data_IF_537308316852
#
_entry.id   IF_537308316852
#
_cell.length_a   1.000
_cell.length_b   1.000
_cell.length_c   1.000
_cell.angle_alpha   90.00
_cell.angle_beta   90.00
_cell.angle_gamma   90.00
#
_symmetry.space_group_name_H-M   'P 1'
#
loop_
_entity.id
_entity.type
_entity.pdbx_description
1 polymer ?
#
# COMPACT_ATOMS: atom_id res chain seq x y z
N UNK A 1 19.82 -44.27 -17.97
CA UNK A 1 21.49 -44.01 -17.72
C UNK A 1 21.03 -42.47 -17.21
N UNK A 2 20.98 -42.35 -15.50
CA UNK A 2 22.16 -41.07 -15.27
C UNK A 2 21.22 -39.85 -15.34
N UNK A 3 20.50 -39.34 -14.33
CA UNK A 3 20.99 -37.81 -13.60
C UNK A 3 21.96 -38.32 -12.74
N UNK A 4 23.02 -37.72 -11.70
CA UNK A 4 22.89 -36.65 -11.41
C UNK A 4 24.08 -35.37 -11.99
N UNK A 5 24.21 -34.38 -11.64
CA UNK A 5 24.31 -33.62 -9.87
C UNK A 5 24.88 -32.47 -9.88
N UNK A 6 23.79 -31.46 -9.92
CA UNK A 6 24.59 -29.84 -9.44
C UNK A 6 24.81 -29.55 -8.02
N UNK A 7 25.95 -28.99 -8.35
CA UNK A 7 26.57 -28.69 -6.46
C UNK A 7 25.79 -27.41 -6.23
N UNK A 8 25.76 -27.31 -4.62
CA UNK A 8 25.19 -26.47 -3.98
C UNK A 8 26.56 -24.73 -3.75
N UNK A 9 25.33 -23.78 -3.48
CA UNK A 9 25.75 -22.38 -3.39
C UNK A 9 25.91 -22.35 -1.87
N UNK A 10 27.42 -21.79 -1.17
CA UNK A 10 27.31 -21.49 -0.18
C UNK A 10 27.01 -20.18 0.23
N UNK A 11 26.12 -20.21 1.43
CA UNK A 11 26.01 -18.66 2.12
C UNK A 11 26.73 -18.28 3.40
N UNK A 12 27.34 -17.36 3.54
CA UNK A 12 27.77 -16.75 4.93
C UNK A 12 27.06 -16.59 5.71
N UNK A 13 27.89 -16.35 6.65
CA UNK A 13 26.98 -16.59 8.46
C UNK A 13 26.81 -14.97 8.12
N UNK A 14 25.85 -14.87 9.32
CA UNK A 14 25.95 -13.41 10.60
C UNK A 14 25.38 -14.40 12.18
N UNK A 15 26.08 -13.88 12.97
CA UNK A 15 26.18 -14.58 14.16
C UNK A 15 24.91 -14.22 14.85
N UNK A 16 24.46 -15.08 15.67
CA UNK A 16 23.37 -14.74 16.85
C UNK A 16 23.78 -15.47 18.07
N UNK A 17 24.50 -14.35 19.43
CA UNK A 17 25.01 -14.89 20.09
C UNK A 17 23.97 -13.88 21.48
N UNK A 18 23.05 -14.81 22.29
CA UNK A 18 22.88 -15.03 23.99
C UNK A 18 22.62 -14.64 24.62
N UNK A 19 21.51 -14.09 24.97
CA UNK A 19 21.40 -14.10 26.67
C UNK A 19 22.06 -13.35 27.73
N UNK A 20 20.98 -12.27 28.55
CA UNK A 20 20.32 -13.67 29.85
C UNK A 20 19.67 -12.52 30.54
N UNK A 21 18.96 -13.38 31.60
CA UNK A 21 18.32 -12.94 33.18
C UNK A 21 17.76 -11.91 33.59
N UNK A 22 16.49 -11.56 33.98
CA UNK A 22 15.76 -12.44 34.92
C UNK A 22 16.10 -11.45 36.07
N UNK A 23 14.93 -11.04 36.93
CA UNK A 23 14.73 -10.39 38.35
C UNK A 23 13.22 -10.34 38.61
N UNK A 24 12.87 -11.55 40.01
CA UNK A 24 11.57 -10.85 40.43
C UNK A 24 11.50 -9.91 41.58
N UNK A 25 10.18 -10.03 42.07
CA UNK A 25 10.32 -8.93 43.68
C UNK A 25 8.74 -7.92 43.07
N UNK A 26 7.71 -8.21 43.73
CA UNK A 26 6.83 -8.74 44.87
C UNK A 26 6.25 -7.23 45.47
N UNK A 27 4.97 -7.20 45.25
CA UNK A 27 3.94 -6.44 46.49
C UNK A 27 3.75 -5.31 46.91
N UNK A 28 3.12 -4.06 47.00
CA UNK A 28 2.11 -3.79 47.75
C UNK A 28 1.23 -2.97 47.36
N UNK A 29 0.20 -3.41 48.06
CA UNK A 29 -1.38 -3.10 47.81
C UNK A 29 -1.39 -1.36 49.21
N UNK A 30 -2.31 -0.83 49.03
CA UNK A 30 -2.81 -0.15 49.85
C UNK A 30 -4.22 0.64 49.36
N UNK A 31 -5.34 0.51 49.61
CA UNK A 31 -6.25 1.20 50.47
C UNK A 31 -6.40 2.56 50.40
N UNK A 32 -7.05 3.51 49.95
CA UNK A 32 -8.44 3.98 50.75
C UNK A 32 -8.55 5.06 51.01
N UNK A 33 -9.62 6.19 50.55
CA UNK A 33 -10.78 6.52 51.34
C UNK A 33 -10.60 7.29 52.90
N UNK A 34 -10.31 8.79 52.92
CA UNK A 34 -11.14 9.46 54.46
C UNK A 34 -11.07 10.69 53.69
N UNK A 35 -11.83 11.77 54.13
CA UNK A 35 -12.99 11.27 55.14
C UNK A 35 -14.17 13.24 54.74
N UNK A 36 -15.50 13.19 55.04
CA UNK A 36 -15.57 14.78 55.61
C UNK A 36 -15.82 15.92 55.10
N UNK A 37 -16.90 16.39 54.52
CA UNK A 37 -18.02 16.97 54.84
C UNK A 37 -17.67 17.92 56.14
N UNK A 38 -18.22 18.73 56.15
CA UNK A 38 -18.59 19.97 57.16
C UNK A 38 -19.41 21.24 56.90
N UNK A 39 -20.92 20.71 56.56
CA UNK A 39 -21.82 21.68 56.56
C UNK A 39 -21.66 23.12 57.34
N UNK A 40 -21.97 24.31 56.92
CA UNK A 40 -22.21 25.36 57.61
C UNK A 40 -21.91 26.76 56.71
N UNK A 41 -23.41 27.44 57.05
CA UNK A 41 -23.93 28.54 56.32
C UNK A 41 -23.93 29.13 54.85
N UNK A 42 -24.86 28.29 54.55
CA UNK A 42 -26.46 29.24 53.91
C UNK A 42 -26.91 30.35 54.10
N UNK A 43 -26.35 31.25 53.94
CA UNK A 43 -27.33 32.56 54.18
C UNK A 43 -26.26 34.22 54.44
N UNK A 44 -26.77 35.20 53.48
CA UNK A 44 -26.36 36.30 53.54
C UNK A 44 -24.53 36.68 52.78
N UNK A 45 -24.69 36.41 51.34
CA UNK A 45 -24.25 37.62 50.68
C UNK A 45 -24.86 37.74 49.44
N UNK A 46 -26.35 38.03 49.28
CA UNK A 46 -27.20 37.90 47.60
C UNK A 46 -27.14 39.16 47.70
N UNK A 47 -25.87 40.09 48.05
CA UNK A 47 -25.61 41.80 47.20
C UNK A 47 -24.35 41.79 47.12
N UNK A 48 -23.22 41.26 46.49
CA UNK A 48 -22.22 41.44 46.35
C UNK A 48 -21.87 39.87 45.44
N UNK A 49 -22.85 40.15 44.14
CA UNK A 49 -21.77 38.83 43.20
C UNK A 49 -22.18 39.49 41.83
N UNK A 50 -22.92 40.95 41.27
CA UNK A 50 -23.33 41.29 40.09
C UNK A 50 -21.88 42.26 39.85
N UNK A 51 -20.54 42.86 40.36
CA UNK A 51 -20.00 43.67 39.61
C UNK A 51 -18.39 43.43 39.54
N UNK A 52 -18.46 42.08 40.30
CA UNK A 52 -17.05 41.48 39.85
C UNK A 52 -17.06 40.22 38.17
N UNK A 53 -18.03 39.78 38.07
CA UNK A 53 -18.13 38.88 37.29
C UNK A 53 -17.82 39.56 35.98
N UNK A 54 -17.91 41.19 35.75
CA UNK A 54 -17.85 41.97 34.43
C UNK A 54 -16.69 42.89 33.78
N UNK A 55 -15.41 42.58 34.86
CA UNK A 55 -14.24 42.88 34.36
C UNK A 55 -13.42 41.88 34.08
N UNK A 56 -13.48 40.49 34.06
CA UNK A 56 -12.20 39.66 33.69
C UNK A 56 -12.82 38.64 32.35
N UNK A 57 -13.88 39.43 31.99
CA UNK A 57 -14.54 38.49 30.63
C UNK A 57 -13.02 39.49 29.28
N UNK A 58 -12.27 39.97 29.61
CA UNK A 58 -12.07 41.30 28.72
C UNK A 58 -10.56 41.08 28.78
N UNK A 59 -9.62 40.17 29.05
CA UNK A 59 -8.04 39.98 28.62
C UNK A 59 -7.81 38.55 28.49
N UNK A 60 -8.70 37.47 27.64
CA UNK A 60 -7.92 36.17 27.61
C UNK A 60 -8.44 35.97 25.78
N UNK A 61 -8.27 36.93 25.40
CA UNK A 61 -8.21 36.43 23.71
C UNK A 61 -7.35 37.36 22.87
N UNK A 62 -6.25 37.23 22.45
CA UNK A 62 -5.75 36.31 21.81
C UNK A 62 -4.48 35.85 21.57
N UNK A 63 -4.23 34.58 21.31
CA UNK A 63 -3.21 33.35 20.96
C UNK A 63 -3.17 32.13 21.83
N UNK A 64 -4.47 31.82 21.46
CA UNK A 64 -4.40 30.03 21.04
C UNK A 64 -4.35 29.85 19.68
N UNK A 65 -3.58 29.61 19.18
CA UNK A 65 -3.44 29.70 18.11
C UNK A 65 -4.16 28.24 18.05
N UNK A 66 -5.06 28.43 17.24
CA UNK A 66 -5.80 26.78 17.28
C UNK A 66 -4.91 26.00 16.04
N UNK A 67 -4.28 25.38 16.70
CA UNK A 67 -3.31 24.02 16.37
C UNK A 67 -4.63 23.38 15.78
N UNK A 68 -4.91 23.02 14.79
CA UNK A 68 -5.96 22.45 13.99
C UNK A 68 -5.34 21.14 14.36
N UNK A 69 -6.28 20.38 14.97
CA UNK A 69 -5.62 18.77 15.27
C UNK A 69 -5.57 18.07 13.89
N UNK A 70 -3.91 17.76 13.86
CA UNK A 70 -3.68 17.27 12.58
C UNK A 70 -3.50 15.90 12.11
N UNK A 71 -4.47 15.42 13.28
CA UNK A 71 -5.25 14.23 13.18
C UNK A 71 -5.83 13.91 11.87
N UNK A 72 -7.27 14.80 11.70
CA UNK A 72 -8.21 14.79 10.86
C UNK A 72 -7.58 14.85 9.60
N UNK A 73 -6.52 15.79 9.02
CA UNK A 73 -6.14 16.43 8.10
C UNK A 73 -4.90 15.03 7.97
N UNK A 74 -4.71 14.20 8.46
CA UNK A 74 -3.88 13.00 7.98
C UNK A 74 -4.62 11.93 7.78
N UNK A 75 -5.83 11.35 8.77
CA UNK A 75 -6.96 10.65 8.18
C UNK A 75 -7.44 10.96 7.02
N UNK A 76 -7.73 12.18 6.53
CA UNK A 76 -8.78 12.77 5.20
C UNK A 76 -7.60 12.04 4.31
N UNK A 77 -5.90 12.01 4.14
CA UNK A 77 -5.13 12.22 3.13
C UNK A 77 -5.02 10.52 3.16
N UNK A 78 -5.04 9.56 4.07
CA UNK A 78 -5.32 8.74 4.23
C UNK A 78 -5.85 7.74 3.30
N UNK A 79 -7.10 8.53 3.80
CA UNK A 79 -8.79 7.81 3.15
C UNK A 79 -8.97 7.99 1.78
N UNK A 80 -8.18 9.37 1.44
CA UNK A 80 -8.16 9.61 -0.50
C UNK A 80 -7.33 8.76 -0.92
N UNK A 81 -5.95 8.55 -0.65
CA UNK A 81 -4.61 7.35 -1.25
C UNK A 81 -5.67 5.92 -1.30
N UNK A 82 -6.23 5.75 0.03
CA UNK A 82 -7.01 4.20 0.00
C UNK A 82 -7.85 3.95 -1.23
N UNK A 83 -8.59 5.32 -1.76
CA UNK A 83 -9.76 5.37 -2.19
C UNK A 83 -9.55 5.44 -4.00
N UNK A 84 -8.35 6.12 -3.79
CA UNK A 84 -7.44 6.77 -5.65
C UNK A 84 -7.19 4.65 -5.90
N UNK A 85 -6.18 3.92 -4.73
CA UNK A 85 -5.92 3.04 -4.80
C UNK A 85 -7.10 2.08 -4.82
N UNK A 86 -7.87 2.20 -4.05
CA UNK A 86 -9.26 1.07 -4.46
C UNK A 86 -9.87 1.33 -5.84
N UNK A 87 -9.94 2.23 -6.57
CA UNK A 87 -11.09 2.69 -7.90
C UNK A 87 -9.71 2.21 -8.66
N UNK A 88 -8.31 2.57 -8.69
CA UNK A 88 -7.46 1.67 -9.99
C UNK A 88 -7.43 0.40 -9.99
N UNK A 89 -7.46 -0.55 -8.66
CA UNK A 89 -7.75 -1.74 -8.58
C UNK A 89 -9.15 -2.05 -9.48
N UNK A 90 -10.32 -1.53 -9.02
CA UNK A 90 -11.45 -2.28 -9.54
C UNK A 90 -11.54 -1.65 -11.02
N UNK A 91 -10.78 -0.79 -11.48
CA UNK A 91 -10.71 -0.82 -12.98
C UNK A 91 -9.98 -1.37 -13.94
N UNK A 92 -8.44 -1.90 -13.01
CA UNK A 92 -7.70 -2.81 -13.73
C UNK A 92 -8.26 -4.48 -13.68
N UNK A 93 -8.92 -4.54 -12.69
CA UNK A 93 -9.68 -5.79 -12.50
C UNK A 93 -10.19 -6.58 -13.62
N UNK A 94 -10.70 -7.80 -13.74
CA UNK A 94 -10.97 -8.41 -14.85
C UNK A 94 -10.52 -9.04 -15.44
N UNK A 95 -11.22 -10.14 -16.81
CA UNK A 95 -10.64 -11.32 -17.42
C UNK A 95 -9.97 -10.46 -18.42
N UNK A 96 -8.82 -10.75 -19.03
CA UNK A 96 -8.05 -10.01 -19.99
C UNK A 96 -7.21 -10.97 -21.49
N UNK A 97 -7.46 -10.99 -22.10
CA UNK A 97 -6.67 -11.37 -23.30
C UNK A 97 -5.72 -10.47 -24.00
N UNK A 98 -4.58 -10.93 -24.22
CA UNK A 98 -3.44 -10.49 -25.14
C UNK A 98 -4.00 -9.87 -26.23
N UNK A 99 -3.92 -8.60 -26.37
CA UNK A 99 -3.89 -8.52 -28.43
C UNK A 99 -2.32 -8.18 -28.96
N UNK A 100 -1.70 -7.59 -28.64
CA UNK A 100 0.05 -7.41 -29.23
C UNK A 100 0.81 -7.62 -27.66
N UNK A 101 1.59 -8.05 -28.57
CA UNK A 101 3.11 -7.78 -27.61
C UNK A 101 4.19 -6.91 -28.55
N UNK A 102 4.38 -6.09 -27.60
CA UNK A 102 5.90 -5.44 -28.91
C UNK A 102 7.09 -5.39 -27.86
N UNK A 103 7.91 -5.99 -28.47
CA UNK A 103 9.37 -6.20 -27.37
C UNK A 103 10.59 -5.89 -28.77
N UNK A 104 11.82 -4.99 -28.32
CA UNK A 104 12.71 -5.00 -28.94
C UNK A 104 12.54 -4.59 -30.09
N UNK A 105 11.37 -3.79 -30.23
CA UNK A 105 11.11 -3.06 -31.96
C UNK A 105 9.92 -4.05 -32.90
N UNK A 106 9.89 -5.27 -32.46
CA UNK A 106 8.61 -5.77 -32.73
C UNK A 106 8.21 -6.17 -32.55
N UNK A 107 6.61 -6.28 -32.85
CA UNK A 107 5.30 -6.70 -32.46
C UNK A 107 4.89 -7.65 -33.26
N UNK A 108 4.03 -8.22 -31.98
CA UNK A 108 3.27 -10.17 -31.88
C UNK A 108 2.17 -10.10 -31.81
N UNK A 109 0.66 -10.49 -32.67
CA UNK A 109 -0.11 -11.51 -31.95
C UNK A 109 0.05 -12.95 -31.02
N UNK A 110 -0.02 -12.94 -30.12
CA UNK A 110 0.14 -13.91 -29.08
C UNK A 110 -1.16 -15.11 -29.27
N UNK A 111 -1.11 -16.34 -29.07
CA UNK A 111 -2.35 -16.84 -28.84
C UNK A 111 -3.51 -16.51 -27.93
N UNK A 112 -4.45 -16.68 -28.55
CA UNK A 112 -5.98 -16.29 -28.08
C UNK A 112 -6.34 -17.32 -26.62
N UNK A 113 -5.86 -18.02 -26.70
CA UNK A 113 -5.67 -19.53 -25.08
C UNK A 113 -5.24 -18.60 -24.01
N UNK A 114 -3.93 -17.62 -24.10
CA UNK A 114 -3.41 -16.72 -23.38
C UNK A 114 -4.26 -16.08 -22.26
N UNK A 115 -5.03 -16.22 -21.47
CA UNK A 115 -5.66 -15.31 -20.54
C UNK A 115 -5.05 -15.04 -19.12
N UNK A 116 -5.48 -13.35 -18.66
CA UNK A 116 -4.82 -12.89 -17.08
C UNK A 116 -6.25 -12.49 -16.71
N UNK A 117 -6.38 -13.16 -15.49
CA UNK A 117 -7.63 -12.97 -14.10
C UNK A 117 -6.82 -11.71 -13.46
N UNK A 118 -7.56 -10.18 -13.25
CA UNK A 118 -6.90 -10.15 -12.51
C UNK A 118 -7.97 -9.36 -11.70
N UNK A 119 -7.99 -9.84 -9.92
CA UNK A 119 -8.65 -9.62 -8.73
C UNK A 119 -8.49 -8.18 -8.41
N UNK A 120 -9.68 -7.44 -7.79
CA UNK A 120 -9.97 -6.26 -6.86
C UNK A 120 -8.53 -6.36 -5.67
N UNK A 121 -8.70 -7.17 -5.79
CA UNK A 121 -7.17 -7.82 -4.31
C UNK A 121 -6.03 -7.21 -4.44
N UNK A 122 -5.87 -6.81 -5.71
CA UNK A 122 -4.31 -6.98 -6.43
C UNK A 122 -3.80 -8.27 -6.74
N UNK A 123 -4.24 -9.38 -6.81
CA UNK A 123 -3.65 -11.20 -7.14
C UNK A 123 -4.40 -10.63 -8.44
N UNK A 124 -3.41 -11.55 -9.21
CA UNK A 124 -3.33 -11.99 -11.01
C UNK A 124 -3.00 -13.23 -10.91
N UNK A 125 -3.57 -14.14 -12.40
CA UNK A 125 -3.20 -15.62 -12.65
C UNK A 125 -3.50 -14.79 -13.81
N UNK A 126 -2.04 -15.91 -14.84
CA UNK A 126 -1.93 -16.29 -15.85
C UNK A 126 -2.55 -17.40 -16.54
N UNK A 127 -3.37 -18.33 -17.14
CA UNK A 127 -3.60 -18.84 -17.70
C UNK A 127 -3.36 -19.17 -19.12
N UNK A 128 -3.12 -20.82 -19.11
CA UNK A 128 -2.89 -21.21 -21.28
C UNK A 128 -3.58 -22.38 -21.09
N UNK A 129 -4.47 -22.25 -22.04
CA UNK A 129 -5.76 -23.41 -21.70
C UNK A 129 -6.62 -23.80 -20.74
N UNK A 130 -6.75 -22.90 -20.02
CA UNK A 130 -7.63 -22.99 -18.71
C UNK A 130 -6.65 -23.41 -17.29
N UNK A 131 -5.32 -24.02 -17.73
CA UNK A 131 -4.63 -24.17 -16.64
C UNK A 131 -3.24 -23.33 -16.03
N UNK A 132 -3.79 -23.35 -14.66
CA UNK A 132 -2.83 -21.94 -14.17
C UNK A 132 -1.32 -22.34 -14.70
N UNK A 133 -0.61 -21.07 -15.64
CA UNK A 133 0.44 -20.79 -15.92
C UNK A 133 1.84 -20.15 -14.83
N UNK A 134 0.91 -19.22 -14.91
CA UNK A 134 1.57 -17.75 -13.27
C UNK A 134 0.58 -16.95 -12.71
N UNK A 135 1.37 -16.84 -11.32
CA UNK A 135 0.10 -15.86 -10.58
C UNK A 135 1.47 -14.98 -9.79
N UNK A 136 0.44 -13.91 -9.49
CA UNK A 136 1.22 -12.68 -8.33
C UNK A 136 0.38 -12.20 -7.96
N UNK A 137 1.23 -10.67 -7.79
CA UNK A 137 0.30 -9.53 -6.99
C UNK A 137 0.59 -8.35 -7.68
N UNK A 138 0.10 -7.14 -7.98
CA UNK A 138 0.23 -5.90 -8.09
C UNK A 138 0.26 -4.88 -7.02
N UNK A 139 1.17 -4.22 -7.28
CA UNK A 139 0.98 -2.85 -6.33
C UNK A 139 1.13 -1.59 -7.42
N UNK A 140 0.09 -0.40 -6.79
CA UNK A 140 -0.13 0.25 -8.29
C UNK A 140 -0.16 1.97 -7.87
N UNK A 141 1.11 2.59 -8.40
CA UNK A 141 0.88 3.93 -7.95
C UNK A 141 -0.02 5.02 -9.12
N UNK A 142 -1.27 5.09 -9.14
CA UNK A 142 -2.49 5.23 -9.76
C UNK A 142 -2.19 7.10 -9.39
N UNK A 143 -1.24 7.52 -9.02
CA UNK A 143 -1.04 9.03 -8.64
C UNK A 143 0.54 9.50 -9.85
N UNK A 144 1.11 8.31 -10.04
CA UNK A 144 2.26 9.05 -10.80
C UNK A 144 1.58 8.89 -12.16
N UNK A 145 2.23 9.75 -13.22
CA UNK A 145 2.58 10.22 -14.24
C UNK A 145 3.50 9.73 -15.27
N UNK A 146 3.68 8.73 -16.26
CA UNK A 146 2.56 7.54 -16.25
C UNK A 146 1.82 6.64 -15.21
N UNK A 147 0.96 6.70 -14.76
CA UNK A 147 0.65 5.37 -13.71
C UNK A 147 1.15 3.96 -13.71
N UNK A 148 2.27 4.35 -12.57
CA UNK A 148 2.88 3.04 -12.22
C UNK A 148 2.51 1.54 -11.86
N UNK A 149 2.67 0.50 -11.85
CA UNK A 149 2.44 -0.76 -11.65
C UNK A 149 3.87 -1.82 -11.09
N UNK A 150 3.97 -2.65 -10.49
CA UNK A 150 5.28 -3.22 -9.97
C UNK A 150 4.23 -4.75 -9.74
N UNK A 151 5.08 -6.02 -10.73
CA UNK A 151 4.57 -6.92 -11.06
C UNK A 151 5.51 -7.77 -10.47
N UNK A 152 4.62 -8.80 -9.09
CA UNK A 152 5.50 -9.08 -8.05
C UNK A 152 5.07 -11.00 -8.45
N UNK A 153 6.12 -11.49 -9.02
CA UNK A 153 5.45 -13.37 -9.76
C UNK A 153 6.07 -13.84 -8.17
N UNK A 154 4.78 -14.86 -7.82
CA UNK A 154 4.58 -15.35 -6.38
C UNK A 154 4.61 -16.98 -7.28
N UNK A 155 4.56 -17.27 -8.37
CA UNK A 155 4.42 -18.64 -8.40
C UNK A 155 4.55 -18.80 -9.88
N UNK A 156 4.58 -20.27 -10.45
CA UNK A 156 5.07 -20.16 -12.04
C UNK A 156 6.68 -19.63 -12.68
N UNK A 157 6.57 -19.77 -13.81
CA UNK A 157 7.69 -19.30 -14.46
C UNK A 157 8.01 -18.05 -14.09
N UNK A 158 9.08 -17.40 -13.72
CA UNK A 158 9.58 -15.45 -13.52
C UNK A 158 9.35 -16.13 -11.59
N UNK A 159 9.01 -16.97 -11.35
CA UNK A 159 8.96 -16.82 -9.28
C UNK A 159 9.92 -16.10 -8.93
N UNK A 160 9.73 -15.28 -8.35
CA UNK A 160 10.82 -14.52 -7.41
C UNK A 160 10.99 -12.48 -7.70
N UNK A 161 10.45 -13.01 -9.08
CA UNK A 161 11.13 -11.80 -10.01
C UNK A 161 9.59 -10.57 -9.75
N UNK A 162 10.44 -8.97 -9.58
CA UNK A 162 8.99 -8.11 -9.42
C UNK A 162 9.80 -7.30 -11.20
N UNK A 163 8.67 -7.21 -11.76
CA UNK A 163 8.55 -6.09 -12.84
C UNK A 163 8.11 -5.01 -12.38
N UNK A 164 9.20 -3.61 -13.33
CA UNK A 164 8.63 -2.42 -12.67
C UNK A 164 8.12 -1.88 -14.10
N UNK A 165 6.72 -1.35 -14.26
CA UNK A 165 6.54 -0.95 -15.35
C UNK A 165 5.29 0.38 -15.01
N UNK A 166 4.59 0.59 -16.27
CA UNK A 166 3.55 1.79 -16.17
C UNK A 166 2.49 1.07 -16.71
N UNK A 167 1.02 1.78 -16.21
CA UNK A 167 -0.34 0.91 -17.35
C UNK A 167 -0.86 1.72 -17.37
N UNK A 168 -2.14 1.67 -18.53
CA UNK A 168 -2.80 2.25 -18.39
C UNK A 168 -4.16 1.36 -19.04
N UNK A 169 -5.51 1.96 -18.24
CA UNK A 169 -6.60 0.92 -18.52
C UNK A 169 -7.94 2.07 -19.11
N UNK A 170 -8.69 1.43 -19.90
CA UNK A 170 -9.95 2.41 -20.67
C UNK A 170 -11.24 1.32 -20.48
N UNK A 171 -11.94 1.19 -20.48
CA UNK A 171 -13.39 0.39 -20.64
C UNK A 171 -13.33 -0.87 -21.16
N UNK A 172 -12.40 -1.35 -22.20
CA UNK A 172 -12.59 -2.66 -22.89
C UNK A 172 -10.89 -2.80 -23.48
N UNK A 173 -9.97 -1.59 -23.12
CA UNK A 173 -8.50 -1.89 -23.71
C UNK A 173 -7.60 -1.98 -22.48
N UNK A 174 -6.56 -2.22 -21.69
CA UNK A 174 -5.51 -1.79 -21.04
C UNK A 174 -4.24 -2.04 -21.87
N UNK A 175 -3.01 -0.89 -21.58
CA UNK A 175 -1.92 -1.05 -22.01
C UNK A 175 -1.12 -1.14 -20.69
N UNK A 176 0.11 -1.71 -20.81
CA UNK A 176 1.17 -2.26 -19.57
C UNK A 176 2.29 -1.92 -20.36
N UNK A 177 3.37 -1.56 -19.67
CA UNK A 177 4.88 -1.38 -19.91
C UNK A 177 5.48 -1.83 -19.21
N UNK A 178 6.55 -2.99 -19.41
CA UNK A 178 7.43 -3.42 -18.50
C UNK A 178 8.91 -3.71 -18.30
N UNK A 179 9.57 -3.10 -17.47
CA UNK A 179 11.14 -3.93 -17.64
C UNK A 179 11.45 -4.96 -16.54
N UNK A 180 12.12 -5.90 -16.68
CA UNK A 180 12.71 -6.96 -15.41
C UNK A 180 13.87 -6.65 -14.89
N UNK A 181 13.92 -6.92 -13.89
CA UNK A 181 15.85 -6.50 -13.58
C UNK A 181 15.95 -5.23 -12.58
N UNK A 182 17.23 -4.62 -12.98
CA UNK A 182 17.91 -3.25 -12.75
C UNK A 182 17.43 -3.02 -14.08
N UNK A 183 16.84 -2.96 -15.04
CA UNK A 183 16.51 -1.83 -15.89
C UNK A 183 15.72 -0.69 -14.91
N UNK A 184 15.48 0.47 -15.94
CA UNK A 184 14.82 1.83 -15.00
C UNK A 184 13.21 1.47 -15.82
N UNK A 185 12.19 1.97 -14.43
CA UNK A 185 10.86 1.77 -14.97
C UNK A 185 10.88 2.86 -16.24
N UNK A 186 9.72 2.20 -17.01
CA UNK A 186 9.59 2.73 -18.62
C UNK A 186 8.79 4.55 -18.21
N UNK A 187 8.81 5.11 -19.17
CA UNK A 187 8.22 6.72 -18.86
C UNK A 187 7.50 6.53 -20.21
N UNK A 188 7.48 5.51 -21.01
CA UNK A 188 5.99 5.79 -21.70
C UNK A 188 5.88 4.39 -22.68
N UNK A 189 5.02 4.26 -23.53
CA UNK A 189 4.34 2.91 -23.98
C UNK A 189 5.10 2.60 -25.09
N UNK A 190 6.16 2.38 -25.38
CA UNK A 190 6.62 2.22 -26.76
C UNK A 190 8.03 1.10 -25.91
N UNK A 191 8.44 0.25 -27.30
CA UNK A 191 9.67 -1.22 -27.25
C UNK A 191 10.23 -0.98 -28.45
N UNK A 192 11.82 -0.20 -27.98
CA UNK A 192 12.76 0.02 -29.06
C UNK A 192 13.67 -1.08 -29.37
N UNK A 193 14.12 -1.10 -30.69
CA UNK A 193 15.94 -1.91 -30.49
C UNK A 193 16.47 -1.73 -29.78
N UNK A 194 17.57 -2.10 -28.63
CA UNK A 194 18.09 -2.59 -28.02
C UNK A 194 17.76 -2.12 -26.36
N UNK A 195 16.34 -1.64 -25.92
CA UNK A 195 15.33 -1.42 -24.80
C UNK A 195 15.20 -3.13 -24.49
N UNK A 196 14.99 -2.96 -23.28
CA UNK A 196 14.48 -4.11 -22.68
C UNK A 196 13.28 -4.29 -22.55
N UNK A 197 11.88 -2.60 -22.41
CA UNK A 197 10.61 -2.72 -22.59
C UNK A 197 10.12 -3.60 -23.26
N UNK A 198 8.78 -4.37 -22.56
CA UNK A 198 7.69 -5.02 -23.00
C UNK A 198 6.51 -4.33 -22.94
N UNK A 199 5.96 -4.05 -24.23
CA UNK A 199 4.61 -3.49 -24.27
C UNK A 199 3.56 -4.43 -24.69
N UNK A 200 2.46 -4.99 -23.56
CA UNK A 200 1.06 -5.32 -23.51
C UNK A 200 0.07 -4.52 -24.34
N UNK A 201 -0.75 -4.97 -25.08
CA UNK A 201 -1.68 -4.47 -25.05
C UNK A 201 -2.84 -5.41 -24.81
N UNK A 202 -4.12 -5.73 -23.96
CA UNK A 202 -5.32 -5.92 -23.83
C UNK A 202 -6.01 -5.74 -24.05
N UNK A 203 -7.52 -7.03 -24.04
CA UNK A 203 -8.68 -6.40 -24.49
C UNK A 203 -9.67 -7.44 -23.15
N UNK A 204 -10.82 -6.65 -22.84
CA UNK A 204 -11.47 -7.10 -21.77
C UNK A 204 -12.36 -8.70 -22.65
N UNK A 205 -12.48 -9.98 -21.93
CA UNK A 205 -13.63 -11.10 -22.23
C UNK A 205 -14.43 -10.92 -21.86
#
# INVERSE_FOLDING_TARGET
MWFPRWKPWHLPNVVLLWMTSGIQGIIRTNDAMQSEIHEGNAMKYFLFTHWLVMCLVSIFFSTTGFAEPTDGANQREVDEEENVQQRAREKYAGIWRIETIASKGNTSEPDKRIIINNKVDGTWTLFIDDEEFSSGTNSFGPTCEPKEIDISITSGEGQGKVLQGIYEVEESVRRLCFQGGTGSRPDSFESFYGDESVVVTFVRE
#
